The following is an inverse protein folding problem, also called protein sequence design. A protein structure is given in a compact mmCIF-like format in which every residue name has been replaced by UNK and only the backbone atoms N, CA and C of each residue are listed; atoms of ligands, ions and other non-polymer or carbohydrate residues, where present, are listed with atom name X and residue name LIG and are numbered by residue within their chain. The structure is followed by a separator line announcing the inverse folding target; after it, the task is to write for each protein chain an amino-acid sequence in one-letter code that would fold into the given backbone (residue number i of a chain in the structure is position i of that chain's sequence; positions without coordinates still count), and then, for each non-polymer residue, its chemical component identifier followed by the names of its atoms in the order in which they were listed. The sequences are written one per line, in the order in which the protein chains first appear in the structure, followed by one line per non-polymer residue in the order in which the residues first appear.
data_IF_584985025037
#
_entry.id   IF_584985025037
#
_cell.length_a   1.000
_cell.length_b   1.000
_cell.length_c   1.000
_cell.angle_alpha   90.00
_cell.angle_beta   90.00
_cell.angle_gamma   90.00
#
_symmetry.space_group_name_H-M   'P 1'
#
loop_
_entity.id
_entity.type
_entity.pdbx_description
1 polymer ?
#
# COMPACT_ATOMS: atom_id res chain seq x y z
N UNK A 1 -46.36 -20.08 21.72
CA UNK A 1 -47.38 -19.04 20.93
C UNK A 1 -47.05 -19.96 19.68
N UNK A 2 -47.93 -20.79 18.41
CA UNK A 2 -47.24 -21.58 17.62
C UNK A 2 -47.79 -20.34 16.53
N UNK A 3 -47.62 -20.92 15.26
CA UNK A 3 -47.77 -19.68 13.49
C UNK A 3 -49.10 -19.68 13.67
N UNK A 4 -49.89 -20.87 13.81
CA UNK A 4 -51.49 -20.38 13.90
C UNK A 4 -52.25 -19.77 14.44
N UNK A 5 -51.97 -19.46 16.37
CA UNK A 5 -52.21 -18.43 17.06
C UNK A 5 -51.81 -17.49 16.60
N UNK A 6 -50.81 -17.27 16.68
CA UNK A 6 -49.72 -16.40 15.96
C UNK A 6 -50.99 -15.41 14.99
N UNK A 7 -51.57 -15.85 13.89
CA UNK A 7 -51.84 -15.72 12.58
C UNK A 7 -53.14 -15.24 12.60
N UNK A 8 -54.15 -15.85 13.63
CA UNK A 8 -55.65 -15.82 13.69
C UNK A 8 -55.39 -14.64 14.85
N UNK A 9 -54.70 -14.34 15.47
CA UNK A 9 -54.92 -13.06 16.41
C UNK A 9 -54.40 -11.69 15.65
N UNK A 10 -53.40 -12.14 14.66
CA UNK A 10 -52.78 -10.94 13.89
C UNK A 10 -54.01 -10.49 13.00
N UNK A 11 -54.60 -11.43 12.03
CA UNK A 11 -55.60 -11.80 11.57
C UNK A 11 -56.87 -10.54 11.93
N UNK A 12 -57.34 -11.00 13.72
CA UNK A 12 -58.40 -10.45 14.18
C UNK A 12 -58.09 -8.88 14.79
N UNK A 13 -56.66 -8.20 14.23
CA UNK A 13 -55.99 -6.81 14.33
C UNK A 13 -55.35 -6.87 15.34
N UNK A 14 -54.68 -7.76 16.29
CA UNK A 14 -53.91 -7.66 17.38
C UNK A 14 -52.14 -7.67 16.58
N UNK A 15 -52.13 -6.49 17.24
CA UNK A 15 -50.27 -6.03 16.65
C UNK A 15 -49.47 -6.19 17.52
N UNK A 16 -50.17 -6.92 19.34
CA UNK A 16 -48.41 -6.59 20.19
C UNK A 16 -48.40 -7.76 20.73
N UNK A 17 -47.17 -8.58 20.62
CA UNK A 17 -47.03 -9.74 20.46
C UNK A 17 -45.28 -10.03 21.12
N UNK A 18 -45.46 -8.86 22.57
CA UNK A 18 -44.61 -8.50 23.33
C UNK A 18 -44.04 -9.65 24.11
N UNK A 19 -42.34 -9.94 24.13
CA UNK A 19 -41.85 -11.03 24.67
C UNK A 19 -42.07 -12.55 24.35
N UNK A 20 -43.09 -13.00 23.33
CA UNK A 20 -43.79 -14.03 22.72
C UNK A 20 -42.40 -15.18 22.80
N UNK A 21 -42.52 -16.74 22.83
CA UNK A 21 -41.68 -16.87 22.42
C UNK A 21 -42.51 -18.24 21.13
N UNK A 22 -41.18 -17.70 19.94
CA UNK A 22 -42.01 -18.29 18.40
C UNK A 22 -40.48 -19.14 18.24
N UNK A 23 -40.28 -19.00 18.98
CA UNK A 23 -38.72 -20.47 18.15
C UNK A 23 -38.78 -21.24 17.51
N UNK A 24 -38.39 -21.42 16.08
CA UNK A 24 -38.14 -22.44 15.11
C UNK A 24 -39.31 -22.50 14.46
N UNK A 25 -40.56 -21.48 15.15
CA UNK A 25 -41.60 -21.80 14.03
C UNK A 25 -41.99 -21.14 12.73
N UNK A 26 -42.42 -21.90 11.55
CA UNK A 26 -42.62 -21.35 10.42
C UNK A 26 -43.42 -20.65 10.13
N UNK A 27 -43.19 -19.20 9.34
CA UNK A 27 -43.93 -18.24 9.19
C UNK A 27 -42.95 -17.70 7.73
N UNK A 28 -43.41 -18.59 7.24
CA UNK A 28 -43.30 -18.59 5.48
C UNK A 28 -43.69 -17.26 4.84
N UNK A 29 -43.86 -16.41 4.18
CA UNK A 29 -44.63 -15.77 3.36
C UNK A 29 -45.69 -14.93 4.15
N UNK A 30 -45.69 -14.93 5.70
CA UNK A 30 -46.68 -14.48 6.35
C UNK A 30 -46.47 -12.99 6.14
N UNK A 31 -47.79 -12.55 6.16
CA UNK A 31 -48.02 -10.92 5.76
C UNK A 31 -48.18 -10.64 7.61
N UNK A 32 -46.68 -10.26 8.06
CA UNK A 32 -46.55 -9.28 9.38
C UNK A 32 -46.52 -7.16 9.18
N UNK A 33 -47.00 -7.13 8.54
CA UNK A 33 -46.53 -5.43 8.64
C UNK A 33 -47.09 -5.17 9.70
N UNK A 34 -46.04 -4.05 9.97
CA UNK A 34 -46.87 -3.38 11.33
C UNK A 34 -46.86 -4.02 12.74
N UNK A 35 -46.65 -5.82 12.69
CA UNK A 35 -46.52 -5.98 13.95
C UNK A 35 -45.56 -5.67 14.79
N UNK A 36 -45.91 -6.21 16.07
CA UNK A 36 -44.84 -5.33 17.89
C UNK A 36 -44.18 -6.31 17.96
N UNK A 37 -43.13 -6.99 17.41
CA UNK A 37 -42.20 -8.10 18.73
C UNK A 37 -41.26 -7.21 19.42
N UNK A 38 -41.46 -6.23 19.93
CA UNK A 38 -40.60 -6.36 21.32
C UNK A 38 -40.09 -6.94 21.82
N UNK A 39 -39.37 -7.49 22.34
CA UNK A 39 -38.29 -8.61 22.92
C UNK A 39 -38.91 -9.97 22.79
N UNK A 40 -39.55 -9.95 21.72
CA UNK A 40 -39.95 -11.68 21.49
C UNK A 40 -38.52 -12.52 20.88
N UNK A 41 -39.02 -14.03 21.58
CA UNK A 41 -37.94 -14.51 21.19
C UNK A 41 -38.06 -15.46 19.64
N UNK A 42 -37.66 -15.29 18.80
CA UNK A 42 -38.01 -15.32 17.33
C UNK A 42 -36.54 -16.28 16.77
N UNK A 43 -35.92 -16.55 17.85
CA UNK A 43 -34.46 -17.87 17.70
C UNK A 43 -34.71 -18.92 16.46
N UNK A 44 -34.05 -18.95 15.36
CA UNK A 44 -34.55 -19.80 14.34
C UNK A 44 -35.95 -20.06 13.66
N UNK A 45 -36.74 -19.25 13.82
CA UNK A 45 -37.67 -18.71 13.30
C UNK A 45 -37.39 -18.72 11.40
N UNK A 46 -38.68 -19.70 10.90
CA UNK A 46 -38.51 -19.72 9.50
C UNK A 46 -39.55 -18.09 8.86
N UNK A 47 -38.75 -16.88 7.88
CA UNK A 47 -39.72 -16.01 7.81
C UNK A 47 -39.07 -15.73 6.21
N UNK A 48 -38.97 -16.83 5.73
CA UNK A 48 -38.62 -16.49 4.20
C UNK A 48 -39.34 -16.03 3.66
N UNK A 49 -39.88 -14.96 2.51
CA UNK A 49 -40.84 -13.94 1.83
C UNK A 49 -41.25 -13.76 2.78
N UNK A 50 -41.50 -13.37 4.32
CA UNK A 50 -42.25 -12.82 5.14
C UNK A 50 -42.47 -11.31 4.63
N UNK A 51 -43.15 -10.83 4.68
CA UNK A 51 -43.64 -9.68 5.01
C UNK A 51 -43.37 -8.89 6.49
N UNK A 52 -42.75 -8.40 6.60
CA UNK A 52 -42.44 -7.42 8.23
C UNK A 52 -42.31 -5.81 8.12
N UNK A 53 -42.69 -5.56 6.79
CA UNK A 53 -42.42 -3.76 6.83
C UNK A 53 -43.33 -3.57 7.63
N UNK A 54 -42.61 -1.88 7.92
CA UNK A 54 -43.09 -1.09 9.31
C UNK A 54 -42.70 -1.93 11.04
N UNK A 55 -42.70 -3.11 10.71
CA UNK A 55 -42.69 -3.65 12.24
C UNK A 55 -41.54 -3.24 13.25
N UNK A 56 -42.19 -3.17 14.41
CA UNK A 56 -40.96 -2.61 15.42
C UNK A 56 -40.52 -4.04 15.99
N UNK A 57 -39.47 -4.39 15.92
CA UNK A 57 -38.45 -5.34 16.40
C UNK A 57 -37.49 -5.36 17.54
N UNK A 58 -37.40 -4.21 18.34
CA UNK A 58 -36.98 -3.77 18.88
C UNK A 58 -36.48 -4.55 20.55
N UNK A 59 -35.40 -4.50 20.11
CA UNK A 59 -34.95 -6.20 21.46
C UNK A 59 -35.09 -7.28 20.93
N UNK A 60 -35.86 -7.84 19.93
CA UNK A 60 -35.98 -8.71 19.40
C UNK A 60 -35.14 -10.09 19.25
N UNK A 61 -35.34 -11.09 19.53
CA UNK A 61 -34.03 -12.08 19.10
C UNK A 61 -34.22 -13.12 17.88
N UNK A 62 -33.84 -12.42 16.48
CA UNK A 62 -33.90 -13.46 15.56
C UNK A 62 -32.33 -14.41 14.85
N UNK A 63 -31.68 -14.27 16.35
CA UNK A 63 -30.33 -15.61 15.73
C UNK A 63 -31.02 -16.66 15.41
N UNK A 64 -30.32 -16.63 14.03
CA UNK A 64 -30.31 -18.37 13.04
C UNK A 64 -31.52 -18.18 12.53
N UNK A 65 -32.23 -17.27 12.40
CA UNK A 65 -33.49 -17.06 11.62
C UNK A 65 -33.30 -16.85 9.76
N UNK A 66 -34.57 -17.94 9.46
CA UNK A 66 -34.39 -17.47 8.00
C UNK A 66 -34.76 -16.13 7.74
N UNK A 67 -34.79 -15.38 7.07
CA UNK A 67 -35.42 -14.00 6.14
C UNK A 67 -34.83 -13.79 5.00
N UNK A 68 -34.76 -14.51 3.65
CA UNK A 68 -34.11 -14.72 2.43
C UNK A 68 -35.43 -13.98 1.81
N UNK A 69 -35.13 -12.99 1.41
CA UNK A 69 -35.86 -12.34 0.53
C UNK A 69 -36.83 -11.74 1.09
N UNK A 70 -37.17 -11.72 2.52
CA UNK A 70 -37.83 -11.07 3.55
C UNK A 70 -38.24 -9.69 3.41
N UNK A 71 -39.32 -9.05 3.82
CA UNK A 71 -39.32 -7.54 3.79
C UNK A 71 -39.11 -6.87 4.57
N UNK A 72 -38.92 -6.40 4.88
CA UNK A 72 -37.74 -5.43 6.40
C UNK A 72 -37.98 -4.02 6.26
N UNK A 73 -38.79 -3.53 5.23
CA UNK A 73 -38.48 -1.99 4.48
C UNK A 73 -38.91 -1.43 6.00
N UNK A 74 -38.68 -0.24 5.93
CA UNK A 74 -39.23 0.88 6.91
C UNK A 74 -39.04 0.21 8.36
N UNK A 75 -38.62 -0.70 8.72
CA UNK A 75 -38.73 -0.86 10.24
C UNK A 75 -38.70 0.06 11.34
N UNK A 76 -39.74 -0.16 12.47
CA UNK A 76 -40.23 1.30 12.88
C UNK A 76 -39.31 0.73 14.39
N UNK A 77 -38.33 1.63 15.03
CA UNK A 77 -37.70 1.64 16.15
C UNK A 77 -36.96 0.07 16.75
N UNK A 78 -36.54 -0.41 15.67
CA UNK A 78 -35.68 -2.04 15.50
C UNK A 78 -34.25 -2.00 15.99
N UNK A 79 -34.53 -0.72 17.20
CA UNK A 79 -32.51 -1.11 17.79
C UNK A 79 -32.60 -2.18 18.59
N UNK A 80 -31.06 -2.51 18.46
CA UNK A 80 -30.49 -3.47 19.03
C UNK A 80 -31.40 -4.79 18.85
N UNK A 81 -32.25 -5.04 17.80
CA UNK A 81 -32.60 -6.40 17.19
C UNK A 81 -31.09 -7.40 17.33
N UNK A 82 -31.37 -8.24 17.58
CA UNK A 82 -30.48 -9.25 17.53
C UNK A 82 -30.15 -10.22 16.09
N UNK A 83 -29.61 -10.18 15.29
CA UNK A 83 -29.67 -10.99 14.09
C UNK A 83 -28.39 -11.78 13.44
N UNK A 84 -27.48 -12.49 15.00
CA UNK A 84 -26.39 -13.18 15.32
C UNK A 84 -26.64 -14.52 13.89
N UNK A 85 -25.95 -14.92 13.20
CA UNK A 85 -26.15 -16.13 12.37
C UNK A 85 -27.51 -16.30 11.63
N UNK A 86 -28.48 -15.28 11.38
CA UNK A 86 -29.30 -15.39 10.30
C UNK A 86 -29.35 -14.94 8.66
N UNK A 87 -29.61 -15.56 7.83
CA UNK A 87 -29.79 -15.55 7.05
C UNK A 87 -30.81 -13.99 6.14
N UNK A 88 -30.05 -13.22 5.86
CA UNK A 88 -31.20 -12.24 5.09
C UNK A 88 -30.64 -12.10 3.65
N UNK A 89 -30.30 -13.08 3.06
CA UNK A 89 -29.63 -12.97 1.62
C UNK A 89 -31.19 -12.31 0.85
N UNK A 90 -30.76 -11.29 0.25
CA UNK A 90 -31.94 -10.71 -0.92
C UNK A 90 -32.84 -10.21 -0.27
N UNK A 91 -32.82 -10.06 1.12
CA UNK A 91 -33.68 -9.15 1.80
C UNK A 91 -33.56 -7.81 1.63
N UNK A 92 -35.42 -6.94 1.68
CA UNK A 92 -35.47 -5.83 1.36
C UNK A 92 -35.17 -5.00 2.30
N UNK A 93 -34.15 -4.60 3.57
CA UNK A 93 -34.02 -3.73 4.41
C UNK A 93 -34.11 -2.00 4.60
N UNK A 94 -34.70 -1.43 3.21
CA UNK A 94 -34.66 -0.24 2.46
C UNK A 94 -35.09 0.78 3.96
N UNK A 95 -34.70 1.92 3.67
CA UNK A 95 -35.13 2.65 4.72
C UNK A 95 -35.71 2.22 6.36
N UNK A 96 -35.07 1.15 6.62
CA UNK A 96 -35.46 0.64 8.20
C UNK A 96 -34.57 0.87 8.97
N UNK A 97 -35.21 1.79 10.18
CA UNK A 97 -34.01 1.66 11.48
C UNK A 97 -34.00 0.63 12.39
N UNK A 98 -32.48 0.36 11.98
CA UNK A 98 -32.04 -0.63 12.59
C UNK A 98 -30.77 -0.10 13.20
N UNK A 99 -30.57 0.96 14.02
CA UNK A 99 -29.09 0.99 14.68
C UNK A 99 -29.06 0.66 16.33
N UNK A 100 -28.02 0.09 16.10
CA UNK A 100 -27.54 -0.63 17.63
C UNK A 100 -27.33 -2.44 17.16
N UNK A 101 -28.12 -2.31 16.04
CA UNK A 101 -28.57 -4.52 15.83
C UNK A 101 -27.09 -5.02 15.71
N UNK A 102 -27.33 -5.97 15.91
CA UNK A 102 -26.10 -7.05 15.77
C UNK A 102 -26.32 -7.83 14.50
N UNK A 103 -25.28 -7.85 13.63
CA UNK A 103 -25.47 -8.83 12.51
C UNK A 103 -24.53 -9.45 12.17
N UNK A 104 -23.67 -9.72 13.57
CA UNK A 104 -22.22 -10.75 13.42
C UNK A 104 -22.70 -12.32 13.04
N UNK A 105 -21.69 -12.62 11.53
CA UNK A 105 -21.96 -13.61 11.31
C UNK A 105 -23.42 -13.56 10.03
N UNK A 106 -23.66 -12.53 10.43
CA UNK A 106 -25.52 -12.77 9.50
C UNK A 106 -24.74 -13.18 8.02
N UNK A 107 -25.31 -13.33 6.75
CA UNK A 107 -25.69 -13.46 5.34
C UNK A 107 -26.66 -12.04 5.27
N UNK A 108 -26.08 -11.31 4.65
CA UNK A 108 -26.70 -10.19 3.65
C UNK A 108 -26.78 -9.98 2.65
N UNK A 109 -26.12 -11.31 1.48
CA UNK A 109 -25.83 -11.08 0.49
C UNK A 109 -26.71 -10.54 -0.82
N UNK A 110 -26.63 -9.81 -1.40
CA UNK A 110 -27.91 -9.14 -2.39
C UNK A 110 -28.98 -8.18 -1.67
N UNK A 111 -28.69 -7.92 -0.39
CA UNK A 111 -30.01 -7.43 0.44
C UNK A 111 -30.10 -5.64 0.12
N UNK A 112 -30.93 -5.67 0.20
CA UNK A 112 -31.07 -3.75 -0.44
C UNK A 112 -31.70 -3.18 1.38
N UNK A 113 -29.98 -2.76 1.34
CA UNK A 113 -29.91 -1.58 2.98
C UNK A 113 -30.25 -0.54 2.78
N UNK A 114 -30.50 0.01 1.68
CA UNK A 114 -30.70 1.66 0.83
C UNK A 114 -31.08 2.59 2.15
N UNK A 115 -30.48 3.79 2.29
CA UNK A 115 -31.14 4.75 2.98
C UNK A 115 -31.57 4.28 4.40
N UNK A 116 -30.88 3.24 4.87
CA UNK A 116 -31.84 2.58 6.44
C UNK A 116 -30.30 3.27 7.30
N UNK A 117 -30.94 3.41 8.26
CA UNK A 117 -30.04 4.24 9.72
C UNK A 117 -29.23 2.59 10.14
N UNK A 118 -28.13 2.60 10.17
CA UNK A 118 -27.46 1.33 10.57
C UNK A 118 -26.34 2.32 11.77
N UNK A 119 -26.39 3.30 12.24
CA UNK A 119 -25.75 4.01 13.44
C UNK A 119 -25.41 2.88 14.38
N UNK A 120 -23.93 2.60 14.65
CA UNK A 120 -23.71 1.68 15.59
C UNK A 120 -24.09 0.45 15.50
N UNK A 121 -24.00 -0.31 14.20
CA UNK A 121 -24.49 -1.88 13.99
C UNK A 121 -22.99 -2.82 13.78
N UNK A 122 -23.10 -3.93 14.32
CA UNK A 122 -22.14 -4.89 14.09
C UNK A 122 -22.09 -5.84 12.89
N UNK A 123 -21.51 -5.60 12.13
CA UNK A 123 -22.08 -6.59 11.03
C UNK A 123 -20.14 -7.35 10.91
N UNK A 124 -19.99 -7.33 12.16
CA UNK A 124 -18.40 -8.54 11.84
C UNK A 124 -18.62 -9.72 11.63
N UNK A 125 -17.66 -10.50 10.56
CA UNK A 125 -17.85 -11.27 9.99
C UNK A 125 -19.10 -11.77 9.07
N UNK A 126 -19.75 -10.49 8.88
CA UNK A 126 -20.71 -10.56 8.17
C UNK A 126 -20.38 -10.75 6.46
N UNK A 127 -21.30 -11.41 5.50
CA UNK A 127 -21.32 -11.33 4.28
C UNK A 127 -22.57 -10.67 3.41
N UNK A 128 -21.37 -9.30 3.00
CA UNK A 128 -22.76 -8.17 2.14
C UNK A 128 -22.47 -7.92 0.84
N UNK A 129 -22.21 -9.05 0.58
CA UNK A 129 -21.64 -9.03 -0.58
C UNK A 129 -22.96 -8.82 -2.07
N UNK A 130 -22.69 -7.60 -2.85
CA UNK A 130 -23.66 -6.70 -3.89
C UNK A 130 -24.54 -6.55 -2.87
N UNK A 131 -24.65 -6.10 -2.08
CA UNK A 131 -25.73 -5.55 -1.39
C UNK A 131 -25.49 -4.14 -1.20
N UNK A 132 -26.70 -3.52 -1.27
CA UNK A 132 -26.60 -2.29 -1.57
C UNK A 132 -27.06 -1.38 -0.25
N UNK A 133 -26.12 -0.71 0.16
CA UNK A 133 -26.36 0.38 1.43
C UNK A 133 -26.34 1.82 1.10
N UNK A 134 -26.64 1.84 -0.20
CA UNK A 134 -26.37 3.51 -0.91
C UNK A 134 -27.21 4.28 -0.20
N UNK A 135 -26.32 5.59 0.59
CA UNK A 135 -27.73 6.67 1.07
C UNK A 135 -27.83 6.21 2.52
N UNK A 136 -27.16 5.13 3.32
CA UNK A 136 -27.46 4.58 4.63
C UNK A 136 -26.64 5.93 5.18
N UNK A 137 -27.16 5.48 6.70
CA UNK A 137 -25.72 6.41 7.58
C UNK A 137 -25.58 4.94 8.54
N UNK A 138 -24.18 4.78 8.79
CA UNK A 138 -23.01 4.19 8.73
C UNK A 138 -21.95 4.15 9.65
N UNK A 139 -22.26 5.43 10.92
CA UNK A 139 -21.57 6.21 11.69
C UNK A 139 -21.43 4.76 12.71
N UNK A 140 -20.36 4.83 13.49
CA UNK A 140 -19.42 4.03 14.41
C UNK A 140 -19.75 2.61 14.23
N UNK A 141 -20.24 1.90 12.43
CA UNK A 141 -20.60 1.21 12.26
C UNK A 141 -19.32 0.04 12.68
N UNK A 142 -19.12 -1.38 12.80
CA UNK A 142 -18.01 -2.42 12.65
C UNK A 142 -18.67 -3.89 11.61
N UNK A 143 -17.63 -3.14 10.70
CA UNK A 143 -17.07 -3.92 9.53
C UNK A 143 -16.00 -5.06 9.71
N UNK A 144 -15.71 -5.17 11.02
CA UNK A 144 -14.61 -5.90 11.15
C UNK A 144 -14.70 -7.49 10.17
N UNK A 145 -13.85 -7.85 9.58
CA UNK A 145 -13.81 -9.27 8.97
C UNK A 145 -15.10 -9.12 7.89
N UNK A 146 -15.92 -8.50 7.64
CA UNK A 146 -16.84 -8.62 7.01
C UNK A 146 -16.38 -8.80 5.01
N UNK A 147 -17.51 -9.29 4.73
CA UNK A 147 -17.37 -9.30 3.43
C UNK A 147 -18.64 -8.37 2.36
N UNK A 148 -18.04 -7.72 1.79
CA UNK A 148 -18.77 -6.48 1.18
C UNK A 148 -18.19 -6.00 0.00
N UNK A 149 -17.85 -7.38 -1.14
CA UNK A 149 -17.56 -7.98 -2.55
C UNK A 149 -18.78 -7.16 -2.96
N UNK A 150 -18.21 -5.84 -4.11
CA UNK A 150 -19.38 -6.03 -4.99
C UNK A 150 -20.43 -4.86 -4.43
N UNK A 151 -20.45 -4.30 -3.70
CA UNK A 151 -21.07 -3.46 -2.30
C UNK A 151 -21.37 -2.23 -2.84
N UNK A 152 -22.88 -1.79 -2.94
CA UNK A 152 -22.45 0.02 -3.17
C UNK A 152 -23.06 0.56 -1.83
N UNK A 153 -21.96 1.28 -1.20
CA UNK A 153 -21.56 2.22 -0.14
C UNK A 153 -21.60 3.61 -0.72
N UNK A 154 -22.03 3.92 -1.88
CA UNK A 154 -21.83 5.28 -2.65
C UNK A 154 -22.91 6.04 -1.55
N UNK A 155 -22.45 7.66 -1.35
CA UNK A 155 -23.07 8.81 -0.49
C UNK A 155 -23.71 8.16 0.88
N UNK A 156 -22.72 7.15 1.77
CA UNK A 156 -22.80 6.85 2.87
C UNK A 156 -22.13 7.50 3.71
N UNK A 157 -22.61 7.78 4.87
CA UNK A 157 -21.83 8.81 6.19
C UNK A 157 -21.28 7.79 6.78
N UNK A 158 -19.74 7.08 6.65
CA UNK A 158 -18.61 6.70 7.10
C UNK A 158 -17.85 6.84 8.64
N UNK A 159 -18.67 7.93 8.92
CA UNK A 159 -17.87 8.69 9.85
C UNK A 159 -17.79 7.59 11.44
N UNK A 160 -16.26 7.31 11.77
CA UNK A 160 -16.04 6.49 12.79
C UNK A 160 -15.83 5.09 12.52
N UNK A 161 -16.51 4.65 11.19
CA UNK A 161 -16.62 3.05 10.93
C UNK A 161 -15.11 2.39 10.97
N UNK A 162 -15.65 1.25 11.41
CA UNK A 162 -13.91 -0.08 11.37
C UNK A 162 -14.03 -0.57 10.11
N UNK A 163 -13.32 -0.98 8.86
CA UNK A 163 -13.39 -2.27 8.43
C UNK A 163 -12.02 -2.69 8.41
N UNK A 164 -11.62 -2.82 9.38
CA UNK A 164 -9.84 -3.63 10.04
C UNK A 164 -10.56 -4.99 9.47
N UNK A 165 -9.48 -5.71 8.06
CA UNK A 165 -9.76 -7.07 7.52
C UNK A 165 -10.83 -6.92 6.67
N UNK A 166 -11.79 -6.51 6.81
CA UNK A 166 -12.24 -6.34 5.57
C UNK A 166 -12.16 -6.36 4.24
N UNK A 167 -12.98 -6.93 3.48
CA UNK A 167 -13.02 -7.17 2.02
C UNK A 167 -13.87 -6.10 1.09
N UNK A 168 -13.40 -5.32 0.60
CA UNK A 168 -13.92 -3.85 0.12
C UNK A 168 -14.13 -4.30 -1.90
N UNK A 169 -13.58 -5.87 -2.25
CA UNK A 169 -13.07 -5.85 -3.16
C UNK A 169 -14.15 -5.20 -4.73
N UNK A 170 -14.02 -4.44 -5.73
CA UNK A 170 -15.00 -4.17 -6.62
C UNK A 170 -16.14 -2.99 -5.69
N UNK A 171 -16.17 -2.78 -4.46
CA UNK A 171 -16.96 -2.10 -3.72
C UNK A 171 -17.12 -0.38 -4.26
N UNK A 172 -18.31 -0.20 -4.33
CA UNK A 172 -18.37 1.54 -4.82
C UNK A 172 -18.51 2.25 -3.07
N UNK A 173 -17.53 3.03 -3.33
CA UNK A 173 -17.48 4.17 -2.05
C UNK A 173 -17.60 5.35 -2.46
N UNK A 174 -18.00 5.74 -3.76
CA UNK A 174 -17.91 6.98 -4.39
C UNK A 174 -18.97 7.90 -3.68
N UNK A 175 -18.29 9.22 -3.57
CA UNK A 175 -18.95 9.98 -2.75
C UNK A 175 -19.27 9.88 -1.06
N UNK A 176 -18.48 8.31 -0.91
CA UNK A 176 -18.80 8.45 0.72
C UNK A 176 -18.16 9.87 1.52
N UNK A 177 -18.59 10.30 2.34
CA UNK A 177 -18.77 11.20 3.36
C UNK A 177 -18.21 10.88 4.59
N UNK A 178 -16.86 11.70 5.20
CA UNK A 178 -15.98 11.35 6.49
C UNK A 178 -15.47 10.19 6.50
N UNK A 179 -14.60 9.83 5.36
CA UNK A 179 -13.51 8.81 5.79
C UNK A 179 -12.20 9.49 6.27
N UNK A 180 -11.92 10.33 7.14
CA UNK A 180 -10.76 11.06 7.48
C UNK A 180 -10.82 10.10 9.08
N UNK A 181 -11.57 9.41 9.48
CA UNK A 181 -11.86 8.90 11.00
C UNK A 181 -12.20 7.02 10.79
N UNK A 182 -12.32 6.69 9.77
CA UNK A 182 -12.37 5.05 9.87
C UNK A 182 -11.46 4.49 9.54
N UNK A 183 -11.08 3.07 10.62
CA UNK A 183 -10.17 2.49 10.45
C UNK A 183 -10.43 1.53 9.75
N UNK A 184 -8.93 1.30 8.77
CA UNK A 184 -8.73 0.67 7.60
C UNK A 184 -7.43 -0.40 7.48
N UNK A 185 -7.50 -0.94 8.79
CA UNK A 185 -5.95 -2.02 9.14
C UNK A 185 -6.08 -2.75 7.84
N UNK A 186 -5.12 -3.24 7.45
CA UNK A 186 -5.41 -4.75 6.61
C UNK A 186 -6.37 -4.89 5.57
N UNK A 187 -7.37 -3.84 5.12
CA UNK A 187 -8.34 -3.51 4.47
C UNK A 187 -8.03 -4.05 2.91
N UNK A 188 -9.28 -4.81 2.56
CA UNK A 188 -8.73 -4.86 0.78
C UNK A 188 -9.61 -4.01 -0.03
N UNK A 189 -9.27 -3.15 -0.78
CA UNK A 189 -9.61 -2.14 -1.89
C UNK A 189 -9.61 -2.47 -3.57
N UNK A 190 -9.29 -4.10 -3.69
CA UNK A 190 -8.92 -4.35 -5.34
C UNK A 190 -9.90 -3.83 -5.86
N UNK A 191 -9.61 -3.08 -7.05
CA UNK A 191 -10.91 -2.63 -7.96
C UNK A 191 -12.19 -1.76 -7.78
N UNK A 192 -11.96 -1.19 -6.12
CA UNK A 192 -12.62 0.00 -5.79
C UNK A 192 -12.95 1.17 -5.99
N UNK A 193 -14.12 1.33 -5.86
CA UNK A 193 -14.21 2.95 -6.37
C UNK A 193 -14.65 4.24 -5.52
N UNK A 194 -13.30 4.66 -5.05
CA UNK A 194 -13.25 5.81 -3.84
C UNK A 194 -12.64 6.81 -4.69
N UNK A 195 -13.30 7.75 -5.38
CA UNK A 195 -13.27 9.14 -6.13
C UNK A 195 -13.23 9.87 -5.58
N UNK A 196 -12.68 10.87 -5.50
CA UNK A 196 -12.78 12.10 -4.54
C UNK A 196 -12.89 12.11 -3.32
N UNK A 197 -12.91 10.91 -2.40
CA UNK A 197 -12.64 11.24 -1.03
C UNK A 197 -11.27 11.75 -0.12
N UNK A 198 -11.46 12.13 0.67
CA UNK A 198 -10.28 12.52 1.56
C UNK A 198 -9.91 11.25 2.45
N UNK A 199 -8.87 10.75 2.16
CA UNK A 199 -7.96 9.85 2.96
C UNK A 199 -6.47 10.41 3.78
N UNK A 200 -6.48 11.94 3.49
CA UNK A 200 -5.29 12.21 4.35
C UNK A 200 -4.82 11.80 5.72
N UNK A 201 -3.31 11.81 5.39
CA UNK A 201 -2.75 11.48 6.72
C UNK A 201 -3.01 10.17 7.26
N UNK A 202 -3.85 9.03 6.56
CA UNK A 202 -3.84 7.75 7.09
C UNK A 202 -2.66 6.80 6.91
N UNK A 203 -2.34 5.70 7.64
CA UNK A 203 -1.50 4.65 7.09
C UNK A 203 -2.24 3.79 6.35
N UNK A 204 -2.23 3.64 5.45
CA UNK A 204 -2.65 2.69 4.39
C UNK A 204 -0.94 1.36 3.79
N UNK A 205 -0.33 1.31 4.59
CA UNK A 205 1.14 1.10 4.42
C UNK A 205 0.60 -0.91 4.04
N UNK A 206 0.96 -1.30 2.83
CA UNK A 206 1.05 -3.22 2.99
C UNK A 206 0.13 -3.40 2.17
N UNK A 207 -1.40 -2.37 2.62
CA UNK A 207 -2.88 -2.91 1.53
C UNK A 207 -2.37 -3.29 0.23
N UNK A 208 -3.77 -3.30 -0.21
CA UNK A 208 -4.20 -3.67 -1.62
C UNK A 208 -5.02 -3.10 -1.92
N UNK A 209 -4.56 -2.12 -2.86
CA UNK A 209 -5.34 -1.35 -3.59
C UNK A 209 -5.15 -1.58 -5.40
N UNK A 210 -4.73 -2.94 -5.55
CA UNK A 210 -4.51 -3.36 -7.35
C UNK A 210 -6.10 -2.11 -8.08
N UNK A 211 -5.99 -1.82 -8.81
CA UNK A 211 -6.77 -1.32 -10.09
C UNK A 211 -8.04 -0.81 -9.28
N UNK A 212 -7.81 0.13 -7.79
CA UNK A 212 -8.64 0.96 -7.20
C UNK A 212 -8.75 2.14 -8.32
N UNK A 213 -10.12 3.22 -8.29
CA UNK A 213 -10.13 4.23 -8.47
C UNK A 213 -10.37 4.87 -7.34
N UNK A 214 -9.31 5.79 -7.16
CA UNK A 214 -8.92 6.98 -6.37
C UNK A 214 -8.63 8.14 -6.89
N UNK A 215 -8.82 8.70 -8.35
CA UNK A 215 -9.52 10.04 -9.03
C UNK A 215 -9.64 10.96 -8.34
N UNK A 216 -8.93 11.98 -8.15
CA UNK A 216 -9.12 13.32 -7.29
C UNK A 216 -9.53 13.04 -5.99
N UNK A 217 -8.54 12.12 -5.22
CA UNK A 217 -8.88 12.02 -4.12
C UNK A 217 -7.53 12.89 -3.38
N UNK A 218 -8.03 13.44 -2.09
CA UNK A 218 -7.06 13.91 -0.73
C UNK A 218 -6.32 13.05 -0.83
N UNK A 219 -4.88 12.82 -0.78
CA UNK A 219 -4.19 11.40 -0.33
C UNK A 219 -2.97 12.31 0.35
N UNK A 220 -2.60 13.78 0.44
CA UNK A 220 -1.72 14.33 1.37
C UNK A 220 -0.94 13.80 2.44
N UNK A 221 -0.30 13.40 2.77
CA UNK A 221 0.86 12.71 3.76
C UNK A 221 0.35 11.17 3.95
N UNK A 222 -0.57 10.79 2.82
CA UNK A 222 -0.73 9.07 3.19
C UNK A 222 0.53 8.29 3.05
N UNK A 223 0.41 6.94 4.00
CA UNK A 223 1.62 6.22 3.97
C UNK A 223 0.98 5.16 2.87
N UNK A 224 1.21 4.77 2.12
CA UNK A 224 1.30 3.61 1.10
C UNK A 224 2.30 3.03 0.97
N UNK A 225 3.31 3.10 1.94
CA UNK A 225 4.64 2.31 2.04
C UNK A 225 4.67 0.81 1.43
N UNK A 226 4.82 -0.07 0.65
CA UNK A 226 4.71 -1.44 0.71
C UNK A 226 3.18 -1.53 -0.15
N UNK A 227 2.65 -0.67 -0.50
CA UNK A 227 1.34 -0.77 -0.49
C UNK A 227 1.23 -1.66 -2.07
N UNK A 228 0.63 -2.67 -2.39
CA UNK A 228 -0.22 -2.65 -3.73
C UNK A 228 -0.87 -2.11 -4.72
N UNK A 229 -0.21 -0.84 -5.47
CA UNK A 229 -0.95 -0.42 -6.64
C UNK A 229 -0.94 -0.16 -7.44
N UNK A 230 -0.77 -1.41 -7.79
CA UNK A 230 -0.33 -1.65 -9.52
C UNK A 230 -2.38 -1.45 -10.38
N UNK A 231 -1.84 -0.78 -11.70
CA UNK A 231 -3.29 -0.59 -12.00
C UNK A 231 -4.18 0.79 -11.20
N UNK A 232 -3.40 1.01 -10.54
CA UNK A 232 -4.22 2.24 -9.50
C UNK A 232 -4.48 3.53 -10.70
N UNK A 233 -5.90 3.76 -10.68
CA UNK A 233 -6.36 5.03 -10.58
C UNK A 233 -6.08 6.73 -9.60
N UNK A 234 -5.18 7.14 -9.66
CA UNK A 234 -5.19 8.05 -9.31
C UNK A 234 -4.49 9.39 -9.80
N UNK A 235 -5.68 9.86 -11.09
CA UNK A 235 -5.46 10.86 -11.85
C UNK A 235 -6.05 11.90 -11.48
N UNK A 236 -5.46 13.05 -10.93
CA UNK A 236 -5.80 14.36 -10.89
C UNK A 236 -5.55 14.58 -9.24
N UNK A 237 -5.01 12.94 -8.57
CA UNK A 237 -5.27 13.19 -6.92
C UNK A 237 -4.11 13.76 -6.56
N UNK A 238 -4.21 14.54 -5.02
CA UNK A 238 -3.54 14.99 -4.06
C UNK A 238 -2.46 14.26 -3.63
N UNK A 239 -1.78 13.93 -4.07
CA UNK A 239 -0.29 13.54 -3.62
C UNK A 239 0.81 13.89 -2.85
N UNK A 240 0.83 15.23 -2.20
CA UNK A 240 1.92 15.89 -1.49
C UNK A 240 2.20 15.11 -0.12
N UNK A 241 3.40 15.19 -0.22
CA UNK A 241 4.13 14.76 0.75
C UNK A 241 3.90 12.89 1.44
N UNK A 242 3.04 12.12 -0.24
CA UNK A 242 2.62 10.59 0.09
C UNK A 242 3.90 9.73 0.48
N UNK A 243 3.71 8.75 1.77
CA UNK A 243 4.96 8.18 1.67
C UNK A 243 4.49 6.53 0.67
N UNK A 244 5.42 7.10 -0.43
CA UNK A 244 5.09 5.57 -1.22
C UNK A 244 6.21 4.54 -1.73
N UNK A 245 7.27 4.69 -0.07
CA UNK A 245 8.58 3.60 -0.07
C UNK A 245 7.88 2.23 -0.79
N UNK A 246 8.56 1.54 -1.98
CA UNK A 246 8.59 0.17 -1.73
C UNK A 246 7.23 -0.11 -2.29
N UNK A 247 6.48 0.73 -2.96
CA UNK A 247 5.33 0.36 -3.66
C UNK A 247 5.11 -0.07 -4.90
N UNK A 248 4.09 -0.51 -5.05
CA UNK A 248 4.19 -1.07 -6.53
C UNK A 248 3.10 -0.33 -7.34
N UNK A 249 3.46 0.81 -8.44
CA UNK A 249 2.49 1.71 -9.31
C UNK A 249 2.58 1.16 -10.56
N UNK A 250 2.82 -0.35 -11.02
CA UNK A 250 3.20 -0.71 -12.30
C UNK A 250 1.42 -0.29 -12.66
N UNK A 251 1.99 0.20 -13.89
CA UNK A 251 0.79 0.20 -14.82
C UNK A 251 -0.62 1.43 -14.32
N UNK A 252 0.14 1.85 -12.93
CA UNK A 252 -0.79 3.05 -12.73
C UNK A 252 -1.28 4.53 -13.65
N UNK A 253 -2.58 5.19 -13.43
CA UNK A 253 -2.44 6.32 -14.14
C UNK A 253 -2.37 7.67 -13.15
N UNK A 254 -1.58 8.61 -13.45
CA UNK A 254 -1.09 9.15 -12.39
C UNK A 254 -1.47 10.68 -12.97
N UNK A 255 -2.45 10.57 -14.21
CA UNK A 255 -1.98 11.64 -14.94
C UNK A 255 -2.67 13.22 -14.13
N UNK A 256 -1.46 14.06 -14.92
CA UNK A 256 -1.81 15.56 -13.40
C UNK A 256 -1.97 15.06 -11.93
N UNK A 257 -2.02 14.84 -11.66
CA UNK A 257 -1.43 14.56 -10.11
C UNK A 257 -0.39 15.10 -9.50
N UNK A 258 -0.58 15.28 -8.00
CA UNK A 258 0.67 16.11 -7.23
C UNK A 258 0.98 15.15 -6.50
N UNK A 259 2.30 15.07 -6.61
CA UNK A 259 3.38 14.08 -6.21
C UNK A 259 4.39 15.41 -5.45
N UNK A 260 4.34 16.41 -5.02
CA UNK A 260 5.38 17.65 -4.84
C UNK A 260 5.46 16.95 -3.13
N UNK A 261 7.04 16.53 -2.83
CA UNK A 261 7.33 16.04 -1.56
C UNK A 261 7.26 14.64 -1.88
N UNK A 262 6.95 14.11 -1.94
CA UNK A 262 6.68 12.49 -1.41
C UNK A 262 8.03 11.79 -1.82
N UNK A 263 7.60 10.53 -0.98
CA UNK A 263 8.37 9.60 -0.89
C UNK A 263 8.82 8.30 -1.71
N UNK A 264 9.19 8.75 -3.06
CA UNK A 264 8.98 7.52 -3.78
C UNK A 264 10.83 6.69 -4.11
N UNK A 265 10.94 5.91 -2.81
CA UNK A 265 12.27 5.62 -2.88
C UNK A 265 12.03 4.09 -2.86
N UNK A 266 12.19 3.14 -4.07
CA UNK A 266 12.15 2.00 -4.28
C UNK A 266 10.43 1.09 -4.61
N UNK A 267 9.75 2.29 -5.06
CA UNK A 267 8.71 2.26 -5.73
C UNK A 267 8.78 2.06 -7.03
N UNK A 268 7.23 1.31 -7.38
CA UNK A 268 7.66 0.81 -9.38
C UNK A 268 6.70 1.31 -10.12
N UNK A 269 7.44 1.98 -10.96
CA UNK A 269 6.49 2.68 -12.22
C UNK A 269 6.38 2.07 -13.43
N UNK A 270 6.59 0.97 -13.74
CA UNK A 270 6.54 0.32 -15.37
C UNK A 270 5.03 -0.03 -15.86
N UNK A 271 4.98 1.19 -16.70
CA UNK A 271 3.74 1.65 -17.51
C UNK A 271 3.12 2.28 -17.05
N UNK A 272 3.65 3.07 -15.64
CA UNK A 272 2.48 4.32 -15.48
C UNK A 272 2.94 5.60 -16.29
N UNK A 273 1.49 6.34 -16.36
CA UNK A 273 1.09 7.13 -17.05
C UNK A 273 1.03 8.20 -16.07
N UNK A 274 2.45 9.14 -16.59
CA UNK A 274 2.77 10.18 -15.35
C UNK A 274 2.23 11.85 -16.15
N UNK A 275 1.33 11.29 -17.31
CA UNK A 275 1.81 12.77 -18.26
C UNK A 275 1.13 13.66 -17.60
N UNK A 276 1.54 14.68 -17.37
CA UNK A 276 0.85 16.27 -16.74
C UNK A 276 1.00 16.20 -15.14
N UNK A 277 1.41 15.37 -14.21
CA UNK A 277 1.95 15.21 -13.11
C UNK A 277 3.07 15.96 -12.56
N UNK A 278 2.48 16.83 -10.72
CA UNK A 278 3.53 17.15 -10.75
C UNK A 278 4.54 16.72 -9.86
N UNK A 279 5.57 16.11 -9.97
CA UNK A 279 6.98 15.37 -9.26
C UNK A 279 6.83 15.59 -8.20
N UNK A 280 8.12 14.58 -6.92
CA UNK A 280 8.33 15.18 -6.06
C UNK A 280 9.60 16.29 -5.84
N UNK A 281 10.07 16.97 -6.56
CA UNK A 281 10.82 18.05 -6.78
C UNK A 281 9.95 19.23 -7.50
N UNK A 282 8.91 18.83 -7.36
CA UNK A 282 7.48 20.04 -7.92
C UNK A 282 7.97 20.48 -9.99
N UNK A 283 8.47 19.67 -10.32
CA UNK A 283 8.58 19.85 -11.46
C UNK A 283 7.58 19.03 -12.42
N UNK A 284 6.55 19.73 -13.43
CA UNK A 284 5.72 18.85 -14.46
C UNK A 284 6.41 17.75 -14.95
N UNK A 285 5.66 16.65 -14.91
CA UNK A 285 5.92 15.73 -16.19
C UNK A 285 5.29 15.34 -17.10
N UNK A 286 6.58 16.40 -18.44
CA UNK A 286 5.94 16.68 -19.47
C UNK A 286 6.69 15.26 -20.53
N UNK A 287 5.35 14.72 -21.49
CA UNK A 287 5.52 13.81 -22.80
C UNK A 287 6.06 14.66 -23.66
N UNK A 288 6.95 13.74 -24.61
CA UNK A 288 7.17 14.49 -26.11
C UNK A 288 5.94 15.03 -26.97
N UNK A 289 4.66 14.62 -26.51
CA UNK A 289 3.75 14.67 -27.32
C UNK A 289 2.84 15.76 -27.04
N UNK A 290 3.42 16.41 -26.03
CA UNK A 290 2.23 18.00 -25.41
C UNK A 290 3.26 18.99 -25.93
N UNK A 291 4.08 18.56 -26.74
CA UNK A 291 4.21 20.34 -27.56
C UNK A 291 3.33 20.75 -28.98
N UNK A 292 2.51 21.63 -28.63
CA UNK A 292 1.73 22.78 -29.73
C UNK A 292 2.79 22.86 -30.03
N UNK A 293 3.50 22.70 -31.43
CA UNK A 293 4.24 23.23 -32.60
C UNK A 293 4.26 24.63 -32.62
N UNK A 294 3.27 25.54 -31.93
CA UNK A 294 2.76 27.32 -32.70
C UNK A 294 3.47 27.76 -31.66
N UNK A 295 4.94 28.03 -30.83
CA UNK A 295 5.45 28.64 -30.00
C UNK A 295 6.79 28.82 -30.18
N UNK A 296 7.24 29.58 -31.34
CA UNK A 296 8.28 29.92 -31.84
C UNK A 296 9.52 29.89 -30.77
N UNK A 297 9.12 30.26 -29.69
CA UNK A 297 10.37 30.28 -28.24
C UNK A 297 10.76 29.69 -27.16
N UNK A 298 10.34 28.32 -27.59
CA UNK A 298 10.17 27.37 -26.71
C UNK A 298 11.12 27.25 -26.47
N UNK A 299 12.41 26.82 -25.23
CA UNK A 299 14.32 26.18 -25.18
C UNK A 299 13.93 24.94 -25.89
N UNK A 300 14.76 24.62 -26.99
CA UNK A 300 14.54 22.82 -27.56
C UNK A 300 14.72 22.27 -26.17
N UNK A 301 13.73 21.16 -26.60
CA UNK A 301 13.99 19.90 -25.25
C UNK A 301 15.55 19.70 -25.29
N UNK A 302 15.56 19.35 -24.06
CA UNK A 302 16.76 18.72 -23.53
C UNK A 302 16.24 16.90 -23.86
N UNK A 303 17.15 16.26 -24.28
CA UNK A 303 16.81 14.71 -24.27
C UNK A 303 15.80 14.07 -23.09
N UNK A 304 15.29 13.23 -22.93
CA UNK A 304 14.34 12.71 -21.92
C UNK A 304 15.64 12.38 -20.58
N UNK A 305 15.73 13.35 -19.66
CA UNK A 305 16.69 13.16 -18.81
C UNK A 305 15.68 11.94 -18.19
N UNK A 306 16.68 10.44 -18.15
CA UNK A 306 16.55 9.46 -17.50
C UNK A 306 15.70 9.54 -15.80
N UNK A 307 14.61 9.39 -15.68
CA UNK A 307 14.49 9.60 -14.56
C UNK A 307 15.36 8.47 -13.60
N UNK A 308 16.10 9.09 -12.55
CA UNK A 308 17.65 8.63 -12.12
C UNK A 308 17.04 7.87 -11.17
N UNK A 309 16.44 6.25 -11.39
CA UNK A 309 16.17 5.95 -10.32
C UNK A 309 17.70 5.81 -9.74
N UNK A 310 17.89 5.68 -7.86
CA UNK A 310 18.90 5.13 -7.96
C UNK A 310 19.30 3.89 -7.63
N UNK A 311 19.81 3.31 -8.50
CA UNK A 311 20.41 1.42 -8.90
C UNK A 311 21.11 1.26 -8.45
N UNK A 312 21.45 0.24 -8.02
CA UNK A 312 22.83 -0.79 -7.44
C UNK A 312 23.00 -2.03 -8.10
N UNK A 313 24.02 -1.89 -8.96
CA UNK A 313 24.68 -2.66 -9.70
C UNK A 313 26.13 -3.20 -8.94
N UNK A 314 25.60 -4.49 -8.88
CA UNK A 314 27.38 -5.31 -8.16
C UNK A 314 28.99 -5.59 -9.58
N UNK A 315 29.92 -4.56 -9.48
CA UNK A 315 31.47 -5.00 -10.24
C UNK A 315 31.89 -6.12 -9.65
N UNK A 316 32.56 -6.97 -10.34
CA UNK A 316 32.99 -8.30 -10.34
C UNK A 316 34.16 -8.56 -11.72
N UNK A 317 35.14 -8.88 -11.64
CA UNK A 317 36.03 -9.19 -12.51
C UNK A 317 36.92 -10.10 -12.26
N UNK A 318 37.33 -10.98 -13.25
CA UNK A 318 38.49 -12.32 -12.43
C UNK A 318 40.00 -11.52 -12.65
N UNK A 319 39.89 -10.51 -13.35
CA UNK A 319 41.39 -9.55 -13.29
C UNK A 319 41.68 -8.86 -11.73
N UNK A 320 40.74 -9.39 -10.83
CA UNK A 320 41.16 -8.55 -9.62
C UNK A 320 40.57 -9.94 -8.44
N UNK A 321 41.40 -9.75 -7.05
CA UNK A 321 41.04 -10.42 -6.26
C UNK A 321 39.47 -10.84 -5.95
N UNK A 322 38.96 -12.03 -5.86
CA UNK A 322 37.56 -12.22 -5.38
C UNK A 322 37.75 -12.19 -4.29
N UNK A 323 36.25 -11.30 -3.94
CA UNK A 323 36.37 -11.28 -2.42
C UNK A 323 35.69 -12.43 -1.10
N UNK A 324 37.44 -12.56 -0.38
CA UNK A 324 36.83 -13.36 1.13
C UNK A 324 36.34 -13.00 2.10
N UNK A 325 35.20 -13.02 1.42
CA UNK A 325 34.28 -12.30 2.95
C UNK A 325 32.64 -11.90 2.18
N UNK A 326 32.09 -11.41 3.25
CA UNK A 326 30.37 -10.76 2.67
C UNK A 326 30.66 -9.50 2.02
N UNK A 327 31.37 -9.39 0.98
CA UNK A 327 31.76 -7.64 0.60
C UNK A 327 31.47 -8.04 -1.11
N UNK A 328 31.95 -7.38 -1.81
CA UNK A 328 32.27 -7.33 -3.04
C UNK A 328 33.17 -5.96 -3.85
N UNK A 329 33.94 -6.62 -4.78
CA UNK A 329 34.72 -5.48 -5.16
C UNK A 329 34.89 -4.31 -5.52
N UNK A 330 33.48 -4.05 -5.96
CA UNK A 330 32.65 -2.64 -5.86
C UNK A 330 31.37 -3.04 -5.81
N UNK A 331 30.73 -1.40 -6.00
CA UNK A 331 29.55 -1.23 -6.04
C UNK A 331 29.18 -0.04 -6.62
N UNK A 332 28.62 0.11 -7.63
CA UNK A 332 27.65 1.14 -8.26
C UNK A 332 26.74 1.70 -7.76
N UNK A 333 26.38 2.64 -7.38
CA UNK A 333 25.35 3.23 -7.01
C UNK A 333 24.60 4.31 -7.84
N UNK A 334 23.56 4.48 -7.87
CA UNK A 334 23.09 5.73 -8.55
C UNK A 334 23.25 6.16 -10.32
N UNK A 335 23.94 4.79 -10.64
CA UNK A 335 24.65 4.69 -11.61
C UNK A 335 25.43 6.04 -12.11
N UNK A 336 26.39 6.86 -11.33
CA UNK A 336 27.25 7.42 -10.88
C UNK A 336 28.59 7.35 -10.00
N UNK A 337 28.08 7.20 -8.60
CA UNK A 337 28.88 6.75 -7.82
C UNK A 337 29.17 5.38 -7.58
N UNK A 338 30.70 4.98 -7.68
CA UNK A 338 30.99 3.71 -7.70
C UNK A 338 32.00 3.67 -6.97
N UNK A 339 31.24 2.77 -5.75
CA UNK A 339 32.58 2.40 -4.22
C UNK A 339 33.41 1.15 -4.33
N UNK A 340 34.93 1.16 -4.50
CA UNK A 340 35.82 0.10 -4.77
C UNK A 340 35.69 -0.13 -2.77
N UNK A 341 35.94 -1.50 -3.03
CA UNK A 341 36.55 -2.17 -1.65
C UNK A 341 37.70 -1.80 -1.57
N UNK A 342 38.98 -2.02 -0.64
CA UNK A 342 40.08 -1.98 -0.29
C UNK A 342 40.78 -3.01 -0.56
N UNK A 343 41.95 -2.72 -2.02
CA UNK A 343 42.84 -3.65 -2.56
C UNK A 343 43.83 -3.83 -1.61
N UNK A 344 44.63 -5.32 -1.46
CA UNK A 344 46.01 -5.21 -1.02
C UNK A 344 46.43 -6.07 -1.81
N UNK A 345 47.95 -6.18 -1.84
CA UNK A 345 48.72 -7.24 -2.90
C UNK A 345 48.12 -8.37 -3.28
N UNK A 346 47.20 -9.19 -3.67
CA UNK A 346 46.97 -10.55 -4.12
C UNK A 346 46.85 -10.46 -5.48
N UNK A 347 47.78 -11.28 -6.15
CA UNK A 347 47.94 -11.85 -7.34
C UNK A 347 46.88 -12.31 -7.61
N UNK A 348 45.53 -11.87 -8.46
CA UNK A 348 44.08 -12.42 -8.77
C UNK A 348 44.41 -14.03 -9.69
N UNK A 349 45.48 -14.31 -10.28
CA UNK A 349 45.80 -15.67 -11.10
C UNK A 349 46.60 -16.82 -9.46
N UNK A 350 47.37 -16.36 -8.82
CA UNK A 350 47.36 -16.65 -7.70
C UNK A 350 46.86 -17.56 -6.59
N UNK A 351 45.95 -16.15 -6.19
CA UNK A 351 44.75 -16.01 -5.16
C UNK A 351 45.50 -15.72 -3.80
N UNK A 352 47.03 -15.66 -3.87
CA UNK A 352 47.61 -15.36 -2.67
C UNK A 352 48.32 -13.67 -2.71
N UNK A 353 48.36 -13.56 -1.56
CA UNK A 353 49.37 -12.14 -1.43
C UNK A 353 50.84 -12.21 -1.53
N UNK A 354 51.31 -11.11 -2.94
CA UNK A 354 52.77 -11.14 -3.56
C UNK A 354 52.93 -10.14 -2.96
N UNK A 355 54.61 -9.96 -2.40
CA UNK A 355 55.53 -9.26 -2.47
C UNK A 355 55.63 -8.99 -0.93
N UNK A 356 55.71 -10.01 -0.04
CA UNK A 356 55.32 -10.04 1.61
C UNK A 356 56.07 -9.22 2.17
N UNK A 357 57.26 -8.23 1.85
CA UNK A 357 57.90 -7.44 1.83
C UNK A 357 58.98 -6.63 1.41
N UNK A 358 58.08 -6.35 0.08
CA UNK A 358 58.75 -5.43 -0.68
C UNK A 358 56.92 -4.15 -0.94
N UNK A 359 56.67 -3.41 -0.36
CA UNK A 359 55.72 -2.18 -0.19
C UNK A 359 55.95 -1.71 -1.00
N UNK A 360 56.47 -1.02 -2.32
CA UNK A 360 56.35 -0.86 -3.53
C UNK A 360 56.11 -1.71 -4.41
N UNK A 361 56.23 -2.81 -4.64
CA UNK A 361 56.11 -3.77 -5.44
C UNK A 361 54.19 -4.35 -4.94
N UNK A 362 54.15 -4.46 -3.19
CA UNK A 362 52.64 -4.17 -3.05
C UNK A 362 51.51 -3.42 -3.39
N UNK A 363 52.28 -1.88 -3.34
CA UNK A 363 51.54 -0.61 -4.18
C UNK A 363 51.56 -1.01 -5.44
N UNK A 364 51.99 -1.53 -6.34
CA UNK A 364 51.92 -1.84 -7.91
C UNK A 364 50.76 -3.14 -8.10
N UNK A 365 50.98 -3.95 -7.13
CA UNK A 365 50.08 -4.76 -7.17
C UNK A 365 48.54 -4.37 -6.83
N UNK A 366 48.49 -3.24 -5.77
CA UNK A 366 47.42 -2.69 -5.09
C UNK A 366 46.57 -1.87 -6.63
N UNK A 367 47.26 -0.83 -7.07
CA UNK A 367 46.74 -0.02 -8.49
C UNK A 367 46.79 -0.97 -9.14
N UNK A 368 47.19 -1.93 -10.10
CA UNK A 368 46.53 -3.12 -10.53
C UNK A 368 45.51 -3.83 -10.46
N UNK A 369 45.20 -3.67 -9.04
CA UNK A 369 43.98 -4.60 -8.62
C UNK A 369 42.73 -3.09 -8.99
N UNK A 370 42.97 -2.32 -8.33
CA UNK A 370 41.67 -0.95 -8.34
C UNK A 370 41.48 -0.97 -9.91
N UNK A 371 42.99 -0.67 -10.62
CA UNK A 371 42.42 -0.89 -12.38
C UNK A 371 41.88 -1.39 -12.84
N UNK A 372 41.96 -2.74 -12.26
CA UNK A 372 41.09 -4.10 -13.22
C UNK A 372 39.53 -3.79 -12.59
N UNK A 373 39.61 -3.17 -11.52
CA UNK A 373 37.84 -3.13 -11.11
C UNK A 373 37.08 -2.08 -11.47
N UNK A 374 38.42 -0.88 -11.61
CA UNK A 374 37.99 0.94 -12.41
C UNK A 374 37.50 0.70 -13.88
N UNK A 375 38.27 -0.41 -14.74
CA UNK A 375 37.92 -1.00 -15.87
C UNK A 375 36.47 -1.37 -16.17
N UNK A 376 36.62 -2.58 -15.34
CA UNK A 376 34.85 -3.26 -15.38
C UNK A 376 33.91 -2.80 -15.19
N UNK A 377 34.30 -1.77 -14.37
CA UNK A 377 32.94 -0.57 -14.44
C UNK A 377 32.44 0.50 -14.97
N UNK A 378 33.40 0.54 -15.92
CA UNK A 378 33.87 1.43 -17.54
C UNK A 378 34.32 3.11 -16.48
N UNK A 379 35.24 2.60 -15.49
CA UNK A 379 36.08 3.92 -15.08
C UNK A 379 37.03 3.80 -15.54
N UNK A 380 38.26 4.74 -15.33
CA UNK A 380 39.69 4.77 -15.47
C UNK A 380 40.23 5.43 -13.75
N UNK A 381 41.53 5.88 -13.82
CA UNK A 381 41.84 6.48 -12.38
C UNK A 381 41.44 7.91 -12.44
N UNK A 382 41.26 8.88 -13.59
CA UNK A 382 41.06 10.25 -13.99
C UNK A 382 39.28 10.11 -13.13
N UNK A 383 38.53 9.27 -13.08
CA UNK A 383 37.58 8.75 -12.35
C UNK A 383 37.35 9.08 -11.15
N UNK A 384 38.47 8.69 -10.46
CA UNK A 384 38.67 8.51 -8.60
C UNK A 384 38.66 9.85 -8.77
N UNK A 385 37.38 10.52 -7.09
CA UNK A 385 37.34 11.33 -6.63
C UNK A 385 37.82 11.52 -5.25
N UNK A 386 37.82 10.32 -4.66
CA UNK A 386 38.68 10.06 -3.29
C UNK A 386 39.56 8.79 -3.01
N UNK A 387 40.47 9.09 -2.33
CA UNK A 387 40.98 7.27 -1.83
C UNK A 387 41.24 7.14 -0.71
N UNK A 388 41.33 6.45 0.10
CA UNK A 388 41.62 5.67 1.12
C UNK A 388 43.13 5.01 1.21
N UNK A 389 44.19 5.41 2.22
CA UNK A 389 45.59 5.06 1.64
C UNK A 389 46.08 3.70 3.47
N UNK A 390 45.61 3.02 3.60
CA UNK A 390 45.93 2.22 4.80
C UNK A 390 47.76 1.55 5.01
N UNK A 391 48.74 1.99 6.19
CA UNK A 391 49.56 1.72 5.72
C UNK A 391 50.75 0.89 7.08
N UNK A 392 51.01 -0.36 7.09
CA UNK A 392 51.62 -1.00 8.41
C UNK A 392 52.42 -0.12 9.05
N UNK A 393 53.12 0.56 8.16
CA UNK A 393 54.39 1.34 8.35
C UNK A 393 54.51 2.60 8.16
N UNK A 394 53.77 4.12 8.79
CA UNK A 394 54.07 5.47 8.15
C UNK A 394 55.26 5.42 7.24
N UNK A 395 56.65 5.27 7.58
CA UNK A 395 58.11 5.40 7.60
C UNK A 395 58.04 4.81 5.59
N UNK A 396 56.36 4.04 5.21
CA UNK A 396 56.55 3.91 3.58
C UNK A 396 55.59 4.50 3.43
N UNK A 397 55.85 5.78 3.47
CA UNK A 397 54.60 6.88 2.80
C UNK A 397 55.80 7.26 1.79
N UNK A 398 56.49 7.74 1.81
CA UNK A 398 57.46 8.16 0.43
C UNK A 398 57.20 7.24 -0.42
N UNK A 399 57.47 5.22 -0.35
CA UNK A 399 57.60 4.74 -1.08
C UNK A 399 56.58 4.62 -1.49
N UNK A 400 55.48 4.35 -1.15
CA UNK A 400 53.83 4.11 -1.39
C UNK A 400 53.68 5.29 -2.51
N UNK A 401 53.74 6.98 -2.10
CA UNK A 401 53.62 7.85 -2.60
C UNK A 401 54.30 8.05 -4.30
N UNK A 402 55.47 7.52 -4.30
CA UNK A 402 56.41 7.64 -5.63
C UNK A 402 55.86 6.59 -6.40
N UNK A 403 54.75 5.47 -5.81
CA UNK A 403 54.14 4.11 -6.80
C UNK A 403 52.68 4.77 -7.33
N UNK A 404 51.92 5.70 -6.10
CA UNK A 404 50.98 6.50 -6.23
C UNK A 404 50.64 7.75 -7.30
N UNK A 405 51.45 8.15 -7.40
CA UNK A 405 51.67 9.27 -8.44
C UNK A 405 52.35 9.30 -9.72
N UNK A 406 52.51 8.04 -10.04
CA UNK A 406 52.18 7.42 -11.32
C UNK A 406 51.06 7.05 -12.09
N UNK A 407 49.75 7.30 -10.96
CA UNK A 407 48.35 7.41 -11.23
C UNK A 407 47.59 8.18 -11.27
N UNK A 408 48.29 9.37 -10.29
CA UNK A 408 47.54 10.35 -9.95
C UNK A 408 48.52 11.41 -10.10
N UNK A 409 48.25 12.63 -10.84
CA UNK A 409 49.14 13.78 -11.46
C UNK A 409 48.40 14.68 -10.34
N UNK A 410 49.58 15.23 -10.16
CA UNK A 410 49.27 16.40 -9.18
C UNK A 410 47.63 17.52 -9.34
N UNK A 411 47.73 17.99 -10.50
CA UNK A 411 46.73 18.50 -10.82
C UNK A 411 45.34 18.27 -10.72
N UNK A 412 45.02 16.70 -10.75
CA UNK A 412 43.83 16.21 -10.85
C UNK A 412 43.85 14.96 -9.98
N UNK A 413 44.89 14.95 -8.83
CA UNK A 413 44.42 13.60 -7.51
C UNK A 413 43.35 13.99 -7.24
N UNK A 414 42.57 12.46 -6.12
CA UNK A 414 41.71 12.49 -6.04
C UNK A 414 41.93 13.11 -4.34
N UNK A 415 40.82 13.45 -3.60
CA UNK A 415 41.09 13.77 -2.22
C UNK A 415 41.66 12.26 -2.09
N UNK A 416 42.21 12.94 -0.52
CA UNK A 416 43.07 11.56 0.23
C UNK A 416 42.92 11.67 1.77
N UNK A 417 42.80 10.74 2.23
CA UNK A 417 43.32 10.40 3.90
C UNK A 417 44.46 9.00 3.63
N UNK A 418 45.35 9.13 4.16
CA UNK A 418 47.02 8.56 4.71
C UNK A 418 46.96 8.59 5.71
N UNK A 419 46.62 7.29 6.79
CA UNK A 419 46.94 6.48 7.64
C UNK A 419 47.81 5.86 7.80
N UNK A 420 49.06 5.30 9.58
CA UNK A 420 49.19 3.84 9.83
C UNK A 420 47.76 3.16 10.96
N UNK A 421 47.78 2.32 10.40
CA UNK A 421 46.88 1.22 10.93
C UNK A 421 47.45 0.38 11.47
N UNK A 422 46.95 -0.50 12.79
CA UNK A 422 47.05 -1.38 13.82
C UNK A 422 47.54 -3.17 13.14
N UNK A 423 46.68 -3.12 12.18
CA UNK A 423 47.06 -4.10 11.33
C UNK A 423 46.02 -4.22 10.29
N UNK A 424 46.71 -4.56 8.94
CA UNK A 424 45.87 -4.55 7.94
C UNK A 424 45.61 -6.47 7.43
N UNK A 425 44.72 -6.47 6.75
CA UNK A 425 43.98 -8.02 6.48
C UNK A 425 45.27 -8.63 5.77
N UNK A 426 45.22 -10.25 6.02
CA UNK A 426 46.75 -10.81 5.72
C UNK A 426 47.90 -10.59 6.32
N UNK A 427 48.29 -9.12 6.83
CA UNK A 427 49.71 -8.25 7.25
C UNK A 427 50.10 -8.50 5.92
N UNK A 428 49.50 -7.54 4.88
CA UNK A 428 50.04 -7.01 3.81
C UNK A 428 50.60 -5.76 4.52
N UNK A 429 51.19 -4.94 3.48
CA UNK A 429 52.02 -3.37 4.27
C UNK A 429 51.33 -2.36 3.85
N UNK A 430 50.16 -1.89 2.78
CA UNK A 430 49.32 -1.37 2.05
C UNK A 430 48.23 -2.04 1.78
N UNK A 431 47.34 -1.44 2.19
CA UNK A 431 45.44 -1.47 1.68
C UNK A 431 44.88 -0.02 1.00
N UNK A 432 44.05 0.38 -0.39
CA UNK A 432 44.05 1.33 -1.45
C UNK A 432 42.76 1.11 -1.08
N UNK A 433 41.84 2.03 -1.03
CA UNK A 433 40.61 2.22 -0.85
C UNK A 433 39.85 3.27 -1.87
N UNK A 434 39.17 3.31 -3.11
CA UNK A 434 38.72 4.32 -3.89
C UNK A 434 37.25 4.85 -3.67
N UNK A 435 36.48 6.33 -4.41
CA UNK A 435 35.42 6.64 -4.72
C UNK A 435 35.59 6.51 -6.20
N UNK A 436 35.21 6.85 -6.73
CA UNK A 436 34.72 7.24 -8.36
C UNK A 436 33.77 7.55 -9.13
N UNK A 437 33.34 8.79 -10.07
CA UNK A 437 32.50 9.01 -10.07
C UNK A 437 31.97 9.16 -11.68
N UNK A 438 31.74 7.75 -12.75
CA UNK A 438 31.51 7.81 -13.90
C UNK A 438 30.36 8.37 -14.49
N UNK A 439 30.52 9.18 -15.66
CA UNK A 439 30.05 9.97 -16.05
C UNK A 439 28.76 8.96 -16.98
N UNK A 440 27.28 9.45 -16.75
CA UNK A 440 26.30 8.64 -17.81
C UNK A 440 26.61 9.06 -19.06
#
# INVERSE_FOLDING_TARGET
MDAEELLEKYAAGELKFHSVNLRGVNLTGANLSGIDFTSADLTGVDLNDANLSKANLNSTNLTRASLTNANLSELVNSSSINLTWADLSGANLREANISSANFSNANLDNANLSKANLDSTNFSNAHLDNANLRDATLQYTNFTEASLIDANLARTNLNSANFSEANLTDCDLSQAINLTKITLKNTNFQRAKIRGVNLSQKDLSGMNFAEADLGAANLNGVNFQKASLKGINLGKAELQKVNLMRANLDNANLKKADLTGANIYGATFKNADLTGAIMPDGEVYTTSVDLDFDKPDAPLPKDPKEIYIMTRKVIRTDKAPAPVGPYNQAILASGQMLFVAGQIAIDPRLGDVVYTEDVVKQTEQVMRNLEAILTEAGATFKDVVKTGVFLADMNDFAAVNAVYAKYFPEDTAPARACVEVSRLPKNVLVEIECIAVIGG
#
